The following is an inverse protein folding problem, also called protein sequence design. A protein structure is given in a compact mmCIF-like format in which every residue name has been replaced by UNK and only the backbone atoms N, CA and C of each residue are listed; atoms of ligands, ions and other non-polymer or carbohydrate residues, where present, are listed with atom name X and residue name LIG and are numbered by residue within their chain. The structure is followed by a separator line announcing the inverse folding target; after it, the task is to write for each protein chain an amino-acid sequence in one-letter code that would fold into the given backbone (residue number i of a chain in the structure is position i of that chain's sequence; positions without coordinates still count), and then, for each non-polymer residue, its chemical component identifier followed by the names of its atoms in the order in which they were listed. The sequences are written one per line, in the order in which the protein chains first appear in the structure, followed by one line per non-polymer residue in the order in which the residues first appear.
data_IF_575692240075
#
_entry.id   IF_575692240075
#
_cell.length_a   1.000
_cell.length_b   1.000
_cell.length_c   1.000
_cell.angle_alpha   90.00
_cell.angle_beta   90.00
_cell.angle_gamma   90.00
#
_symmetry.space_group_name_H-M   'P 1'
#
loop_
_entity.id
_entity.type
_entity.pdbx_description
1 polymer ?
#
# COMPACT_ATOMS: atom_id res chain seq x y z
N UNK A 1 -13.09 -11.33 -13.94
CA UNK A 1 -12.67 -12.82 -13.49
C UNK A 1 -13.19 -12.51 -12.13
N UNK A 2 -13.66 -13.86 -11.96
CA UNK A 2 -14.67 -13.62 -10.45
C UNK A 2 -13.43 -14.14 -9.59
N UNK A 3 -11.93 -13.08 -9.03
CA UNK A 3 -11.70 -13.92 -8.00
C UNK A 3 -12.54 -13.75 -6.73
N UNK A 4 -12.40 -15.04 -5.54
CA UNK A 4 -12.81 -15.07 -4.67
C UNK A 4 -12.53 -13.44 -3.60
N UNK A 5 -13.78 -13.02 -3.30
CA UNK A 5 -13.14 -11.62 -2.31
C UNK A 5 -11.60 -12.07 -1.60
N UNK A 6 -11.25 -12.98 -0.69
CA UNK A 6 -10.65 -13.34 -0.21
C UNK A 6 -8.85 -13.33 -0.92
N UNK A 7 -9.46 -13.84 -2.53
CA UNK A 7 -8.08 -13.74 -3.15
C UNK A 7 -7.08 -12.53 -3.39
N UNK A 8 -8.26 -11.61 -3.85
CA UNK A 8 -7.88 -9.91 -4.01
C UNK A 8 -6.66 -9.63 -3.13
N UNK A 9 -6.91 -9.71 -1.61
CA UNK A 9 -6.00 -9.42 -0.61
C UNK A 9 -4.66 -9.85 -1.03
N UNK A 10 -4.78 -10.95 -0.97
CA UNK A 10 -3.15 -11.93 -1.35
C UNK A 10 -3.00 -11.65 -2.27
N UNK A 11 -3.07 -10.97 -3.93
CA UNK A 11 -2.57 -10.79 -4.96
C UNK A 11 -2.08 -9.03 -4.61
N UNK A 12 -2.71 -8.16 -4.05
CA UNK A 12 -2.48 -7.30 -3.83
C UNK A 12 -1.39 -7.45 -2.59
N UNK A 13 -1.21 -7.87 -1.68
CA UNK A 13 0.38 -8.20 -1.05
C UNK A 13 1.27 -8.66 -1.72
N UNK A 14 1.36 -9.71 -2.76
CA UNK A 14 2.13 -10.39 -3.16
C UNK A 14 2.90 -9.32 -4.33
N UNK A 15 1.95 -7.86 -4.99
CA UNK A 15 2.47 -7.27 -5.95
C UNK A 15 3.20 -6.50 -5.25
N UNK A 16 2.46 -5.61 -3.82
CA UNK A 16 2.89 -4.77 -3.24
C UNK A 16 4.28 -4.94 -2.42
N UNK A 17 4.64 -6.49 -1.98
CA UNK A 17 5.51 -6.62 -1.44
C UNK A 17 6.67 -6.94 -2.77
N UNK A 18 6.80 -6.75 -4.02
CA UNK A 18 7.49 -6.99 -4.96
C UNK A 18 8.98 -6.45 -5.02
N UNK A 19 8.47 -4.63 -4.57
CA UNK A 19 9.86 -4.18 -4.48
C UNK A 19 10.73 -4.77 -3.54
N UNK A 20 10.14 -4.90 -2.24
CA UNK A 20 10.78 -5.51 -1.02
C UNK A 20 11.42 -6.86 -1.26
N UNK A 21 11.07 -7.89 -1.71
CA UNK A 21 11.83 -8.72 -2.22
C UNK A 21 12.62 -8.81 -3.03
N UNK A 22 12.50 -7.94 -4.00
CA UNK A 22 13.93 -7.60 -5.09
C UNK A 22 14.98 -6.91 -4.56
N UNK A 23 14.20 -6.04 -3.29
CA UNK A 23 15.58 -5.33 -2.68
C UNK A 23 16.36 -6.40 -1.59
N UNK A 24 15.52 -7.27 -0.99
CA UNK A 24 16.51 -8.53 -0.06
C UNK A 24 16.95 -8.90 -0.63
N UNK A 25 17.05 -9.15 -2.21
CA UNK A 25 17.51 -10.63 -3.08
C UNK A 25 19.13 -9.41 -3.71
N UNK A 26 18.59 -8.11 -4.06
CA UNK A 26 20.21 -7.69 -3.96
C UNK A 26 20.62 -7.16 -3.01
N UNK A 27 20.22 -6.83 -1.63
CA UNK A 27 21.19 -7.29 -0.43
C UNK A 27 22.03 -7.85 -0.36
N UNK A 28 21.47 -9.58 -0.16
CA UNK A 28 22.39 -10.72 -0.15
C UNK A 28 23.18 -10.32 -1.28
N UNK A 29 23.19 -10.38 -2.36
CA UNK A 29 24.32 -10.07 -3.44
C UNK A 29 25.45 -9.41 -3.45
N UNK A 30 24.88 -7.69 -3.06
CA UNK A 30 25.62 -6.88 -2.98
C UNK A 30 26.70 -7.13 -1.74
N UNK A 31 28.16 -6.40 -2.08
CA UNK A 31 28.52 -5.82 -0.82
C UNK A 31 28.10 -5.76 0.08
N UNK A 32 28.55 -5.59 1.22
CA UNK A 32 28.06 -5.16 2.48
C UNK A 32 28.19 -3.45 2.77
N UNK A 33 27.07 -3.21 3.23
CA UNK A 33 27.22 -1.47 3.43
C UNK A 33 26.53 -0.72 2.00
N UNK A 34 26.82 -1.44 0.82
CA UNK A 34 26.12 -0.61 -0.39
C UNK A 34 24.43 -0.55 -0.57
N UNK A 35 23.88 -1.56 -0.09
CA UNK A 35 22.55 -1.39 -1.04
C UNK A 35 22.18 -1.83 1.21
N UNK A 36 20.50 -0.64 1.35
CA UNK A 36 19.86 -1.17 2.18
C UNK A 36 18.94 -2.30 2.05
N UNK A 37 18.70 -3.02 2.86
CA UNK A 37 18.08 -4.50 3.09
C UNK A 37 16.30 -4.32 2.97
N UNK A 38 15.66 -2.68 3.39
CA UNK A 38 14.51 -2.28 2.98
C UNK A 38 14.62 -0.54 2.66
N UNK A 39 14.33 0.28 2.24
CA UNK A 39 14.10 1.49 2.43
C UNK A 39 12.76 1.92 2.14
N UNK A 40 12.54 3.28 2.37
CA UNK A 40 11.05 3.63 2.59
C UNK A 40 10.09 3.71 1.19
N UNK A 41 11.34 3.06 0.09
CA UNK A 41 10.55 3.95 -1.52
C UNK A 41 9.66 2.41 -1.55
N UNK A 42 10.59 1.00 -0.63
CA UNK A 42 9.39 0.02 -1.08
C UNK A 42 8.73 -0.47 -0.12
N UNK A 43 8.63 1.01 1.07
CA UNK A 43 7.00 0.36 1.92
C UNK A 43 6.09 1.57 1.00
N UNK A 44 6.90 2.79 0.70
CA UNK A 44 5.87 3.89 -0.03
C UNK A 44 5.28 2.94 -1.15
N UNK A 45 5.48 2.54 -1.98
CA UNK A 45 5.42 1.57 -3.14
C UNK A 45 3.67 0.12 -2.52
N UNK A 46 4.32 -0.67 -1.12
CA UNK A 46 3.76 -1.33 -0.52
C UNK A 46 1.93 -0.32 -0.77
N UNK A 47 2.04 0.60 -0.05
CA UNK A 47 1.02 1.37 0.29
C UNK A 47 -0.01 2.01 -0.84
N UNK A 48 1.06 2.26 -1.81
CA UNK A 48 0.16 2.74 -3.08
C UNK A 48 -0.50 1.49 -3.56
N UNK A 49 0.10 0.71 -3.80
CA UNK A 49 -0.44 -0.79 -4.54
C UNK A 49 -1.83 -1.03 -3.27
N UNK A 50 -1.81 -0.89 -2.36
CA UNK A 50 -2.79 -1.09 -1.68
C UNK A 50 -3.83 -0.50 -1.60
N UNK A 51 -3.90 0.90 -1.78
CA UNK A 51 -5.16 1.86 -2.01
C UNK A 51 -5.35 2.09 -3.37
N UNK A 52 -4.43 2.01 -4.48
CA UNK A 52 -5.29 1.22 -5.77
C UNK A 52 -5.74 0.25 -5.98
N UNK A 53 -5.75 -0.56 -5.42
CA UNK A 53 -6.69 -1.90 -5.42
C UNK A 53 -7.39 -2.06 -4.56
N UNK A 54 -7.74 -1.34 -3.29
CA UNK A 54 -8.78 -0.67 -2.30
C UNK A 54 -10.14 -0.55 -3.49
N UNK A 55 -9.20 1.00 -4.22
CA UNK A 55 -10.07 1.73 -5.26
C UNK A 55 -10.81 0.65 -6.44
N UNK A 56 -9.99 -0.24 -7.00
CA UNK A 56 -10.11 -1.19 -8.06
C UNK A 56 -11.13 -2.05 -7.69
N UNK A 57 -11.26 -2.42 -6.48
CA UNK A 57 -11.59 -3.42 -5.64
C UNK A 57 -13.36 -2.93 -5.56
N UNK A 58 -13.51 -2.16 -4.96
CA UNK A 58 -14.64 -1.29 -4.72
C UNK A 58 -15.70 -1.03 -5.68
N UNK A 59 -14.71 -0.73 -6.98
CA UNK A 59 -15.65 -0.23 -8.18
C UNK A 59 -16.35 -1.17 -8.63
N UNK A 60 -15.97 -2.45 -8.24
CA UNK A 60 -16.68 -3.62 -9.03
C UNK A 60 -17.96 -4.63 -8.03
N UNK A 61 -18.26 -3.63 -6.72
CA UNK A 61 -19.21 -4.47 -5.69
C UNK A 61 -20.04 -3.58 -6.53
N UNK A 62 -21.72 -4.33 -6.46
CA UNK A 62 -22.14 -3.62 -6.75
C UNK A 62 -23.11 -3.18 -5.32
N UNK A 63 -23.89 -2.14 -5.31
CA UNK A 63 -24.23 -1.48 -4.48
C UNK A 63 -26.00 -2.18 -3.29
N UNK A 64 -25.90 -2.77 -2.71
CA UNK A 64 -26.66 -4.12 -2.17
C UNK A 64 -27.33 -3.07 -1.07
N UNK A 65 -26.91 -2.56 -0.55
CA UNK A 65 -27.70 -1.31 0.37
C UNK A 65 -27.00 0.23 0.56
N UNK A 66 -28.22 0.96 1.07
CA UNK A 66 -27.60 2.47 1.37
C UNK A 66 -26.31 2.32 2.14
N UNK A 67 -26.20 1.61 3.43
CA UNK A 67 -24.75 1.13 3.93
C UNK A 67 -23.57 0.88 3.30
N UNK A 68 -23.65 0.11 2.32
CA UNK A 68 -22.46 -0.13 1.41
C UNK A 68 -22.25 0.54 0.37
N UNK A 69 -22.87 1.57 0.24
CA UNK A 69 -22.52 2.79 -0.91
C UNK A 69 -21.74 4.02 -0.16
N UNK A 70 -22.19 4.50 1.44
CA UNK A 70 -21.93 4.94 2.12
C UNK A 70 -20.35 4.63 2.59
N UNK A 71 -20.36 3.57 2.88
CA UNK A 71 -18.82 2.61 3.06
C UNK A 71 -17.95 2.69 1.88
N UNK A 72 -18.58 2.34 0.85
CA UNK A 72 -17.86 2.41 -0.94
C UNK A 72 -16.60 4.07 -0.65
N UNK A 73 -18.02 4.55 -0.52
CA UNK A 73 -17.50 6.44 -0.38
C UNK A 73 -16.53 6.55 0.54
N UNK A 74 -16.68 6.18 1.45
CA UNK A 74 -15.30 6.39 2.85
C UNK A 74 -14.37 5.64 2.13
N UNK A 75 -13.91 5.14 1.88
CA UNK A 75 -13.09 3.85 1.80
C UNK A 75 -12.53 4.08 0.59
N UNK A 76 -13.10 5.15 -0.75
CA UNK A 76 -12.24 5.44 -1.44
C UNK A 76 -11.59 6.71 -1.46
N UNK A 77 -12.35 7.06 -0.99
CA UNK A 77 -11.82 9.19 -0.56
C UNK A 77 -10.86 8.32 0.56
N UNK A 78 -11.02 8.17 1.41
CA UNK A 78 -9.22 7.66 2.49
C UNK A 78 -8.79 7.14 1.42
N UNK A 79 -8.97 6.36 0.55
CA UNK A 79 -7.58 5.66 -0.49
C UNK A 79 -7.11 6.31 -1.48
N UNK A 80 -7.80 7.41 -1.45
CA UNK A 80 -7.58 8.43 -2.53
C UNK A 80 -6.31 10.08 -1.41
N UNK A 81 -6.95 9.82 -0.57
CA UNK A 81 -5.94 10.89 0.92
C UNK A 81 -4.64 10.19 0.87
N UNK A 82 -4.69 8.74 1.73
CA UNK A 82 -3.43 8.32 1.25
C UNK A 82 -2.83 7.92 0.49
N UNK A 83 -3.24 7.65 -1.09
CA UNK A 83 -2.15 8.16 -2.20
C UNK A 83 -1.65 9.17 -2.29
N UNK A 84 -2.44 10.21 -1.89
CA UNK A 84 -2.01 11.71 -1.84
C UNK A 84 -0.01 11.62 -1.10
N UNK A 85 -0.78 11.21 0.23
CA UNK A 85 0.12 11.18 1.01
C UNK A 85 1.37 10.44 0.77
N UNK A 86 1.18 9.36 0.31
CA UNK A 86 2.48 8.43 -0.34
C UNK A 86 3.06 9.03 -1.43
N UNK A 87 1.68 9.97 -2.49
CA UNK A 87 2.63 10.58 -3.51
C UNK A 87 3.79 11.69 -2.83
N UNK A 88 3.27 12.27 -1.60
CA UNK A 88 3.91 13.12 -1.16
C UNK A 88 5.29 12.46 -0.65
N UNK A 89 5.48 11.81 -0.09
CA UNK A 89 6.25 10.60 0.68
C UNK A 89 7.32 10.62 -0.65
N UNK A 90 7.21 9.56 -1.51
CA UNK A 90 7.57 9.52 -2.94
C UNK A 90 8.38 10.35 -3.53
N UNK A 91 8.22 11.98 -3.44
CA UNK A 91 8.47 13.14 -3.72
C UNK A 91 9.45 13.28 -3.09
N UNK A 92 9.26 13.40 -1.95
CA UNK A 92 10.47 13.41 -0.58
C UNK A 92 11.52 12.28 -1.25
N UNK A 93 11.27 11.67 -1.15
CA UNK A 93 12.32 10.51 -1.63
C UNK A 93 13.29 10.61 -2.72
N UNK A 94 12.76 11.23 -3.69
CA UNK A 94 13.31 11.67 -5.12
C UNK A 94 14.16 12.80 -4.78
N UNK A 95 13.54 13.62 -4.07
CA UNK A 95 14.49 14.85 -3.52
C UNK A 95 15.73 14.51 -3.06
N UNK A 96 15.35 12.94 -2.25
CA UNK A 96 16.46 12.80 -0.55
C UNK A 96 17.67 12.22 -1.62
N UNK A 97 17.20 11.87 -3.39
CA UNK A 97 18.23 11.18 -3.86
C UNK A 97 19.41 11.94 -4.04
N UNK A 98 18.98 13.25 -5.00
CA UNK A 98 20.00 14.20 -4.91
C UNK A 98 20.27 15.39 -3.86
N UNK A 99 19.43 15.26 -2.27
CA UNK A 99 20.15 16.37 -1.59
C UNK A 99 20.40 15.00 -0.24
N UNK A 100 21.63 14.14 0.03
CA UNK A 100 21.58 13.26 0.89
C UNK A 100 21.43 13.59 2.36
N UNK A 101 21.81 15.25 2.50
CA UNK A 101 21.72 15.74 4.03
C UNK A 101 20.68 16.39 4.09
N UNK A 102 19.38 16.49 3.14
CA UNK A 102 18.27 17.28 3.34
C UNK A 102 17.52 16.32 4.03
N UNK A 103 17.19 14.89 3.85
CA UNK A 103 16.20 13.38 4.89
C UNK A 103 16.87 12.92 5.03
N UNK A 104 16.52 13.02 6.27
CA UNK A 104 16.99 11.47 7.24
C UNK A 104 16.01 9.94 6.99
N UNK A 105 16.93 9.52 6.11
CA UNK A 105 16.69 8.02 5.78
C UNK A 105 16.00 7.24 6.73
N UNK A 106 16.26 6.86 7.91
CA UNK A 106 15.95 6.45 9.35
C UNK A 106 14.55 7.01 9.35
N UNK A 107 13.49 8.61 9.43
CA UNK A 107 12.86 9.30 9.61
C UNK A 107 12.02 8.73 8.39
N UNK A 108 12.58 8.77 7.41
CA UNK A 108 11.48 8.72 6.08
C UNK A 108 10.79 7.16 6.21
N UNK A 109 11.95 5.85 6.17
CA UNK A 109 11.53 4.56 6.90
C UNK A 109 10.52 4.52 7.91
N UNK A 110 10.72 5.01 8.97
CA UNK A 110 9.53 4.39 9.90
C UNK A 110 8.13 5.79 9.47
N UNK A 111 8.30 6.70 9.20
CA UNK A 111 7.23 7.53 8.96
C UNK A 111 6.43 6.08 7.21
N UNK A 112 6.69 6.26 6.42
CA UNK A 112 6.81 5.14 5.77
C UNK A 112 6.19 3.75 6.32
N UNK A 113 6.61 3.29 7.07
CA UNK A 113 6.36 2.50 8.15
C UNK A 113 4.46 2.27 8.67
N UNK A 114 4.85 3.54 9.73
CA UNK A 114 3.83 3.89 10.09
C UNK A 114 2.35 4.03 9.03
N UNK A 115 2.52 5.03 8.16
CA UNK A 115 1.47 5.03 6.88
C UNK A 115 1.03 3.64 6.11
N UNK A 116 2.01 2.50 5.61
CA UNK A 116 1.95 1.55 5.69
C UNK A 116 1.08 0.45 6.40
N UNK A 117 1.52 0.27 7.82
CA UNK A 117 0.40 0.09 8.60
C UNK A 117 -0.73 0.28 8.55
N UNK A 118 -1.02 1.50 8.82
CA UNK A 118 -2.34 1.67 8.61
C UNK A 118 -3.30 1.52 7.26
N UNK A 119 -2.08 1.52 6.07
CA UNK A 119 -3.02 1.09 5.21
C UNK A 119 -3.38 -0.30 4.67
N UNK A 120 -2.38 -0.83 5.77
CA UNK A 120 -2.70 -2.56 5.86
C UNK A 120 -3.95 -3.10 6.75
N UNK A 121 -3.94 -2.14 8.04
CA UNK A 121 -5.09 -2.14 8.59
C UNK A 121 -6.74 -2.53 7.77
N UNK A 122 -6.68 -1.04 7.23
CA UNK A 122 -7.84 -0.23 6.18
C UNK A 122 -7.74 -1.46 5.31
N UNK A 123 -7.00 -2.09 4.28
CA UNK A 123 -7.22 -3.18 3.19
C UNK A 123 -8.02 -4.44 4.42
N UNK A 124 -7.47 -4.45 4.98
CA UNK A 124 -7.94 -5.91 5.92
C UNK A 124 -9.26 -5.34 6.39
N UNK A 125 -9.75 -4.15 7.46
CA UNK A 125 -10.81 -3.86 7.07
C UNK A 125 -11.88 -4.13 5.51
N UNK A 126 -11.73 -3.39 4.63
CA UNK A 126 -12.26 -3.73 3.51
C UNK A 126 -12.46 -5.34 2.91
N UNK A 127 -11.45 -5.92 3.12
CA UNK A 127 -11.20 -7.66 2.84
C UNK A 127 -12.46 -8.17 3.89
N UNK A 128 -12.35 -7.94 5.19
CA UNK A 128 -13.49 -8.03 6.00
C UNK A 128 -15.25 -7.31 5.56
N UNK A 129 -15.13 -6.82 5.43
CA UNK A 129 -16.53 -6.19 4.72
C UNK A 129 -16.78 -6.57 3.38
N UNK A 130 -16.01 -7.31 2.58
CA UNK A 130 -16.00 -7.82 0.87
C UNK A 130 -16.71 -9.42 0.96
N UNK A 131 -15.55 -9.75 2.40
CA UNK A 131 -16.48 -11.53 2.55
C UNK A 131 -17.85 -11.09 3.02
N UNK A 132 -18.22 -10.59 4.38
CA UNK A 132 -19.93 -10.56 4.71
C UNK A 132 -20.78 -10.36 3.73
N UNK A 133 -20.24 -9.58 2.71
CA UNK A 133 -21.12 -9.17 1.51
C UNK A 133 -21.65 -10.81 0.67
N UNK A 134 -20.94 -11.26 0.44
CA UNK A 134 -20.83 -12.49 -0.30
C UNK A 134 -21.64 -13.72 0.39
N UNK A 135 -21.76 -13.41 1.47
CA UNK A 135 -23.02 -14.69 2.17
C UNK A 135 -24.72 -14.31 2.05
N UNK A 136 -24.81 -13.39 1.06
CA UNK A 136 -25.90 -13.15 1.08
C UNK A 136 -26.33 -13.30 -0.44
#
# INVERSE_FOLDING_TARGET
MNFSKSKWFTYTLLVGLLPIATRLTLWTAAKPGTILAIAASDVITLGLVLHISIINELEHVADRTNRDSNLKTILNGTSAFFITLYGALYALAIIGEKNQDFLDKASMLKSSLGLASASLLLSLVTSRHLAKGSTK
#
